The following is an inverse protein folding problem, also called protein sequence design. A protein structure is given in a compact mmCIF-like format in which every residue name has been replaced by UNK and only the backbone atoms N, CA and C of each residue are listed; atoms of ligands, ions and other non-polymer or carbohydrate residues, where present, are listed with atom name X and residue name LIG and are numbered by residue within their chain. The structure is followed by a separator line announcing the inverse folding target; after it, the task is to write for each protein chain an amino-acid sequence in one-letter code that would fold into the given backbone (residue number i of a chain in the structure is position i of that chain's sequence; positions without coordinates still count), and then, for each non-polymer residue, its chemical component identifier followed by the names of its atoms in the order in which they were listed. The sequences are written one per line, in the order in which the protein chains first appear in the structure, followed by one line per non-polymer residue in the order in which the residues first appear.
data_IF_746695859986
#
_entry.id   IF_746695859986
#
_cell.length_a   1.000
_cell.length_b   1.000
_cell.length_c   1.000
_cell.angle_alpha   90.00
_cell.angle_beta   90.00
_cell.angle_gamma   90.00
#
_symmetry.space_group_name_H-M   'P 1'
#
loop_
_entity.id
_entity.type
_entity.pdbx_description
1 polymer ?
#
# COMPACT_ATOMS: atom_id res chain seq x y z
N UNK A 1 -8.73 7.24 -31.11
CA UNK A 1 -8.51 6.36 -29.96
C UNK A 1 -8.68 7.36 -28.55
N UNK A 2 -9.30 7.41 -27.70
CA UNK A 2 -9.09 8.42 -26.45
C UNK A 2 -7.75 8.12 -25.60
N UNK A 3 -6.90 8.47 -25.68
CA UNK A 3 -5.57 8.09 -25.00
C UNK A 3 -6.60 7.93 -23.67
N UNK A 4 -6.57 7.19 -23.12
CA UNK A 4 -6.42 6.60 -21.45
C UNK A 4 -5.69 6.94 -20.93
N UNK A 5 -5.66 7.69 -19.88
CA UNK A 5 -4.58 8.59 -19.44
C UNK A 5 -4.32 7.33 -18.21
N UNK A 6 -2.66 6.53 -18.41
CA UNK A 6 -2.70 5.74 -17.69
C UNK A 6 -1.90 6.27 -16.32
N UNK A 7 -2.46 5.39 -15.19
CA UNK A 7 -1.80 5.87 -13.86
C UNK A 7 -0.55 5.05 -13.25
N UNK A 8 0.45 5.52 -13.15
CA UNK A 8 1.97 5.12 -12.50
C UNK A 8 1.38 5.59 -10.86
N UNK A 9 1.53 4.83 -10.30
CA UNK A 9 1.39 4.90 -8.72
C UNK A 9 2.97 3.74 -7.80
N UNK A 10 3.37 4.40 -6.69
CA UNK A 10 4.33 3.55 -6.36
C UNK A 10 3.67 2.79 -5.13
N UNK A 11 3.59 1.74 -5.27
CA UNK A 11 3.36 0.76 -4.30
C UNK A 11 4.70 0.31 -3.66
N UNK A 12 4.13 -0.22 -2.23
CA UNK A 12 4.88 -0.93 -1.05
C UNK A 12 4.66 -1.66 -0.15
N UNK A 13 4.96 -2.63 0.04
CA UNK A 13 4.33 -3.93 0.60
C UNK A 13 4.98 -3.58 1.78
N UNK A 14 3.94 -3.32 2.65
CA UNK A 14 4.27 -3.70 4.58
C UNK A 14 4.54 -5.12 4.52
N UNK A 15 5.01 -5.92 5.37
CA UNK A 15 5.26 -7.31 5.81
C UNK A 15 4.81 -7.06 7.02
N UNK A 16 3.69 -7.57 8.00
CA UNK A 16 3.59 -7.86 9.67
C UNK A 16 4.72 -8.62 10.36
N UNK A 17 4.20 -9.81 9.48
CA UNK A 17 5.22 -10.63 9.91
C UNK A 17 6.86 -10.20 10.25
N UNK A 18 7.25 -9.33 9.78
CA UNK A 18 8.83 -9.06 9.37
C UNK A 18 9.01 -7.80 10.01
N UNK A 19 8.05 -6.99 9.96
CA UNK A 19 7.80 -5.77 10.63
C UNK A 19 8.73 -4.87 10.22
N UNK A 20 8.57 -4.73 8.54
CA UNK A 20 9.08 -4.44 7.23
C UNK A 20 8.69 -3.50 6.76
N UNK A 21 8.89 -2.55 5.64
CA UNK A 21 8.27 -2.69 4.13
C UNK A 21 9.59 -2.40 3.33
N UNK A 22 8.87 -3.08 1.94
CA UNK A 22 9.63 -3.66 0.95
C UNK A 22 10.06 -2.41 0.46
N UNK A 23 11.04 -2.27 -0.67
CA UNK A 23 11.36 -1.16 -1.55
C UNK A 23 9.72 -1.10 -2.41
N UNK A 24 10.07 0.65 -2.82
CA UNK A 24 8.91 0.81 -3.61
C UNK A 24 8.72 0.04 -5.06
N UNK A 25 7.85 -0.08 -5.45
CA UNK A 25 7.55 -0.68 -6.88
C UNK A 25 6.54 0.15 -7.63
N UNK A 26 6.83 0.72 -8.67
CA UNK A 26 6.29 1.19 -9.86
C UNK A 26 4.94 0.32 -10.22
N UNK A 27 3.62 0.61 -10.45
CA UNK A 27 2.25 0.01 -11.12
C UNK A 27 2.12 1.43 -12.09
N UNK A 28 2.04 0.86 -13.26
CA UNK A 28 1.03 1.72 -14.17
C UNK A 28 -0.20 0.63 -14.38
N UNK A 29 -1.29 1.43 -14.12
CA UNK A 29 -2.87 0.90 -14.37
C UNK A 29 -3.17 1.90 -15.59
N UNK A 30 -4.00 0.86 -16.04
CA UNK A 30 -4.92 1.58 -17.92
C UNK A 30 -6.11 2.18 -17.37
N UNK A 31 -6.60 1.48 -16.41
CA UNK A 31 -7.34 2.03 -15.56
C UNK A 31 -7.50 2.13 -13.96
N UNK A 32 -8.17 3.92 -13.24
CA UNK A 32 -7.85 4.01 -12.27
C UNK A 32 -8.80 3.49 -11.64
N UNK A 33 -9.07 2.05 -11.39
CA UNK A 33 -10.00 0.69 -10.83
C UNK A 33 -9.22 0.23 -9.55
N UNK A 34 -10.15 -0.65 -8.28
CA UNK A 34 -9.21 -0.79 -7.34
C UNK A 34 -8.87 -2.40 -7.50
N UNK A 35 -9.65 -3.37 -8.55
CA UNK A 35 -9.44 -4.30 -9.17
C UNK A 35 -8.48 -4.54 -9.42
N UNK A 36 -8.05 -3.20 -10.99
CA UNK A 36 -7.07 -3.46 -11.75
C UNK A 36 -5.63 -3.47 -10.18
N UNK A 37 -5.47 -2.68 -9.52
CA UNK A 37 -4.51 -2.01 -8.72
C UNK A 37 -4.28 -3.39 -8.01
N UNK A 38 -5.29 -4.56 -7.38
CA UNK A 38 -5.07 -5.29 -6.90
C UNK A 38 -4.65 -6.61 -7.62
N UNK A 39 -4.80 -6.73 -8.99
CA UNK A 39 -4.18 -7.68 -9.72
C UNK A 39 -2.64 -7.09 -9.97
N UNK A 40 -2.98 -6.46 -10.23
CA UNK A 40 -1.08 -5.66 -10.72
C UNK A 40 -0.21 -5.85 -9.36
N UNK A 41 -1.17 -5.64 -8.25
CA UNK A 41 -0.02 -5.80 -6.64
C UNK A 41 -0.15 -7.37 -6.52
N UNK A 42 -1.23 -8.32 -7.02
CA UNK A 42 -1.47 -9.75 -6.76
C UNK A 42 0.23 -10.26 -8.18
N UNK A 43 -0.01 -9.74 -8.56
CA UNK A 43 1.38 -10.35 -10.18
C UNK A 43 2.42 -9.81 -9.45
N UNK A 44 2.92 -8.65 -8.80
CA UNK A 44 4.19 -8.36 -8.31
C UNK A 44 4.65 -8.69 -7.54
N UNK A 45 3.75 -9.76 -6.15
CA UNK A 45 4.22 -10.14 -4.84
C UNK A 45 4.10 -11.48 -4.44
N UNK A 46 2.81 -12.26 -5.36
CA UNK A 46 2.48 -13.44 -5.30
C UNK A 46 1.16 -13.66 -4.44
N UNK A 47 0.40 -12.78 -3.94
CA UNK A 47 -0.26 -12.79 -2.84
C UNK A 47 -1.53 -12.64 -3.59
N UNK A 48 -2.65 -13.97 -3.10
CA UNK A 48 -3.94 -13.80 -3.87
C UNK A 48 -4.49 -11.94 -4.07
N UNK A 49 -5.15 -11.91 -5.24
CA UNK A 49 -5.80 -10.69 -5.06
C UNK A 49 -6.73 -9.99 -4.07
N UNK A 50 -7.45 -11.01 -3.79
CA UNK A 50 -8.29 -10.98 -2.74
C UNK A 50 -8.39 -10.93 -1.19
N UNK A 51 -6.37 -11.46 -0.81
CA UNK A 51 -5.93 -11.29 0.53
C UNK A 51 -5.09 -9.80 0.35
N UNK A 52 -5.40 -9.14 -0.90
CA UNK A 52 -4.58 -7.91 -0.73
C UNK A 52 -5.57 -6.53 -0.13
N UNK A 53 -4.70 -6.06 0.69
CA UNK A 53 -5.69 -5.10 1.44
C UNK A 53 -4.50 -3.89 1.02
N UNK A 54 -4.70 -2.29 0.91
CA UNK A 54 -4.15 -1.46 0.44
C UNK A 54 -4.79 0.15 1.19
N UNK A 55 -4.32 0.51 1.27
CA UNK A 55 -3.78 1.86 2.01
C UNK A 55 -3.26 3.14 1.00
N UNK A 56 -3.87 3.98 0.83
CA UNK A 56 -3.06 5.23 0.10
C UNK A 56 -2.37 6.10 1.43
N UNK A 57 -0.89 6.31 0.83
CA UNK A 57 0.08 7.09 1.96
C UNK A 57 -0.26 8.76 2.17
N UNK A 58 0.43 8.44 3.11
CA UNK A 58 -0.32 10.39 3.77
C UNK A 58 0.80 11.45 3.43
N UNK A 59 0.84 12.39 3.63
CA UNK A 59 2.00 13.60 2.83
C UNK A 59 2.38 13.88 2.22
N UNK A 60 3.51 13.86 1.73
CA UNK A 60 4.29 14.02 0.45
C UNK A 60 4.83 13.13 0.45
N UNK A 61 5.54 12.98 -0.82
CA UNK A 61 6.42 11.67 -0.98
C UNK A 61 7.33 11.56 0.03
N UNK A 62 8.44 10.79 0.20
CA UNK A 62 8.50 9.30 0.21
C UNK A 62 6.78 8.88 1.22
N UNK A 63 5.53 9.98 1.57
CA UNK A 63 4.98 9.39 2.80
C UNK A 63 5.14 8.57 3.94
N UNK A 64 6.54 9.10 4.64
CA UNK A 64 7.06 8.68 5.90
C UNK A 64 5.62 7.93 6.16
N UNK A 65 6.03 7.22 7.01
CA UNK A 65 5.24 6.44 7.75
C UNK A 65 6.00 5.50 9.21
N UNK A 66 5.93 5.54 10.49
CA UNK A 66 6.18 4.53 11.70
C UNK A 66 5.88 3.14 11.06
N UNK A 67 7.05 2.37 10.96
CA UNK A 67 6.69 0.81 11.32
C UNK A 67 5.49 0.31 12.27
N UNK A 68 5.65 0.60 13.24
CA UNK A 68 4.73 0.36 14.12
C UNK A 68 3.68 1.35 14.05
N UNK A 69 3.29 2.04 13.57
CA UNK A 69 2.40 3.09 13.47
C UNK A 69 1.11 3.09 12.05
N UNK A 70 2.13 2.25 10.74
CA UNK A 70 1.24 2.00 9.89
C UNK A 70 -0.11 0.98 9.76
N UNK A 71 -0.13 0.34 11.14
CA UNK A 71 -1.27 -0.74 10.85
C UNK A 71 -2.40 -0.10 11.31
N UNK A 72 -2.58 1.12 12.10
CA UNK A 72 -3.38 2.25 12.67
C UNK A 72 -3.20 3.28 11.97
N UNK A 73 -2.43 3.63 11.73
CA UNK A 73 -2.46 5.28 11.41
C UNK A 73 -3.25 5.69 9.78
N UNK A 74 -2.92 4.24 8.77
CA UNK A 74 -3.67 4.33 7.34
C UNK A 74 -5.31 3.72 7.40
N UNK A 75 -5.62 3.89 6.37
CA UNK A 75 -7.12 3.39 5.97
C UNK A 75 -6.95 2.30 5.11
N UNK A 76 -6.99 1.36 5.88
CA UNK A 76 -6.62 0.00 5.31
C UNK A 76 -8.30 -0.57 4.43
N UNK A 77 -7.94 -0.85 3.08
CA UNK A 77 -9.37 -1.60 2.58
C UNK A 77 -9.86 -0.66 2.49
N UNK A 78 -10.14 0.59 1.85
CA UNK A 78 -11.05 1.52 1.40
C UNK A 78 -12.24 0.60 1.07
N UNK A 79 -13.66 1.13 0.84
CA UNK A 79 -14.68 0.45 0.32
C UNK A 79 -15.08 1.24 -0.85
N UNK A 80 -14.36 1.63 -1.69
CA UNK A 80 -14.47 2.39 -3.06
C UNK A 80 -13.75 1.22 -4.12
N UNK A 81 -14.79 1.39 -5.80
CA UNK A 81 -14.35 1.11 -6.54
C UNK A 81 -13.31 1.03 -7.40
N UNK A 82 -12.87 2.72 -7.44
CA UNK A 82 -12.16 3.57 -8.38
C UNK A 82 -10.96 4.33 -7.34
N UNK A 83 -10.28 4.78 -7.76
CA UNK A 83 -8.89 5.79 -6.86
C UNK A 83 -9.28 6.90 -7.02
N UNK A 84 -9.81 7.42 -7.88
CA UNK A 84 -9.93 8.62 -7.98
C UNK A 84 -11.30 8.99 -6.66
N UNK A 85 -11.44 8.74 -6.02
CA UNK A 85 -12.72 8.75 -4.91
C UNK A 85 -12.59 9.03 -3.41
N UNK A 86 -12.99 9.67 -2.63
CA UNK A 86 -13.01 10.06 -1.37
C UNK A 86 -12.97 8.12 -0.97
N UNK A 87 -11.86 8.11 0.22
CA UNK A 87 -11.08 8.32 0.77
C UNK A 87 -9.11 8.53 -0.15
N UNK A 88 -9.32 7.96 -1.24
CA UNK A 88 -8.23 7.75 -1.95
C UNK A 88 -7.57 9.03 -2.76
N UNK A 89 -8.63 9.48 -3.41
CA UNK A 89 -8.38 10.88 -4.50
C UNK A 89 -7.32 10.74 -5.24
N UNK A 90 -6.94 9.82 -5.59
CA UNK A 90 -5.58 9.27 -6.85
C UNK A 90 -5.68 9.50 -8.20
N UNK A 91 -5.96 10.77 -8.61
CA UNK A 91 -5.98 11.34 -9.87
C UNK A 91 -4.50 12.00 -11.07
N UNK A 92 -3.40 11.42 -10.41
CA UNK A 92 -2.12 12.20 -10.75
C UNK A 92 -0.89 10.65 -10.07
N UNK A 93 -0.30 10.84 -11.11
CA UNK A 93 0.86 10.34 -11.08
C UNK A 93 1.85 10.27 -9.50
N UNK A 94 2.50 8.75 -9.03
CA UNK A 94 3.67 9.26 -8.07
C UNK A 94 2.77 9.06 -6.83
N UNK A 95 1.25 8.57 -6.79
CA UNK A 95 0.49 8.68 -5.41
C UNK A 95 1.00 7.57 -5.08
N UNK A 96 1.34 7.30 -3.40
CA UNK A 96 1.87 6.01 -2.64
C UNK A 96 0.97 5.24 -2.35
N UNK A 97 1.15 4.14 -2.96
CA UNK A 97 -0.25 2.75 -1.98
C UNK A 97 1.10 1.83 -1.30
N UNK A 98 0.34 1.71 -0.34
CA UNK A 98 0.99 0.60 0.80
C UNK A 98 -0.15 -0.45 0.13
N UNK A 99 0.59 -1.71 0.71
CA UNK A 99 -0.46 -2.99 0.40
C UNK A 99 0.23 -4.06 1.68
N UNK A 100 -0.84 -4.71 2.10
CA UNK A 100 -0.28 -5.95 2.83
C UNK A 100 -1.03 -7.16 2.32
N UNK A 101 -0.48 -8.13 3.14
CA UNK A 101 -1.52 -9.45 2.60
C UNK A 101 -2.46 -9.49 4.07
N UNK A 102 -3.69 -9.65 4.28
CA UNK A 102 -4.72 -9.70 5.00
C UNK A 102 -4.45 -10.92 6.17
N UNK A 103 -3.63 -11.96 5.63
CA UNK A 103 -3.64 -13.74 6.16
C UNK A 103 -2.30 -13.66 6.50
N UNK A 104 -1.46 -12.42 6.49
CA UNK A 104 0.29 -12.32 7.35
C UNK A 104 -0.44 -11.70 8.66
N UNK A 105 0.63 -13.07 9.80
CA UNK A 105 0.43 -12.46 11.07
C UNK A 105 0.94 -11.21 11.42
N UNK A 106 0.39 -9.99 12.34
CA UNK A 106 1.81 -9.60 13.04
C UNK A 106 2.56 -10.27 13.82
N UNK A 107 3.55 -9.88 13.46
CA UNK A 107 4.50 -10.58 14.72
C UNK A 107 4.55 -9.77 16.20
N UNK A 108 4.40 -10.37 17.33
CA UNK A 108 4.62 -9.73 18.69
C UNK A 108 6.02 -9.42 18.90
N UNK A 109 6.40 -7.89 19.29
CA UNK A 109 7.72 -7.60 19.08
C UNK A 109 7.67 -8.00 20.75
N UNK A 110 9.08 -8.08 20.79
CA UNK A 110 9.86 -8.24 22.36
C UNK A 110 9.88 -6.47 22.58
N UNK A 111 10.30 -6.25 23.73
CA UNK A 111 10.52 -4.78 24.19
C UNK A 111 11.72 -4.20 23.37
N UNK A 112 12.45 -5.33 23.23
CA UNK A 112 14.06 -4.65 22.42
C UNK A 112 13.70 -4.36 21.41
N UNK A 113 13.08 -5.18 20.59
CA UNK A 113 12.81 -4.99 19.13
C UNK A 113 12.11 -3.80 19.12
N UNK A 114 11.14 -3.40 19.55
CA UNK A 114 10.16 -2.11 19.54
C UNK A 114 11.22 -0.64 19.77
N UNK A 115 12.31 -1.34 20.92
CA UNK A 115 13.26 -0.17 21.02
C UNK A 115 13.85 0.17 20.08
N UNK A 116 14.74 -0.92 19.35
CA UNK A 116 15.51 -0.73 18.30
C UNK A 116 14.56 0.34 17.49
N UNK A 117 13.35 -0.23 17.15
CA UNK A 117 12.50 0.57 16.08
C UNK A 117 12.03 1.73 16.23
N UNK A 118 11.97 2.25 17.81
CA UNK A 118 11.74 3.68 18.53
C UNK A 118 12.93 4.35 17.57
N UNK A 119 14.63 3.85 17.86
CA UNK A 119 15.46 4.69 17.62
C UNK A 119 15.95 5.21 16.10
N UNK A 120 15.13 4.35 15.10
CA UNK A 120 15.40 4.68 13.69
C UNK A 120 14.23 5.80 13.44
#
# INVERSE_FOLDING_TARGET
MKSMSQLAVLSRRWRPSEMKLDPFQEVVLENSSVDELKEKLSAISGIVSENIEFAKGRGTFPCEISILEIHQDLDWNPKVSTLNVWPLYICDDGAVIFYRDKTEEVVELTEEQRNELMKK
#
